data_IF_179025583383
#
_entry.id   IF_179025583383
#
_cell.length_a   1.000
_cell.length_b   1.000
_cell.length_c   1.000
_cell.angle_alpha   90.00
_cell.angle_beta   90.00
_cell.angle_gamma   90.00
#
_symmetry.space_group_name_H-M   'P 1'
#
loop_
_entity.id
_entity.type
_entity.pdbx_description
1 polymer ?
#
# COMPACT_ATOMS: atom_id res chain seq x y z
N UNK A 1 14.09 -0.09 -14.27
CA UNK A 1 14.86 -1.47 -14.16
C UNK A 1 13.72 -2.13 -13.16
N UNK A 2 13.55 -3.30 -14.03
CA UNK A 2 12.38 -4.24 -12.70
C UNK A 2 13.59 -5.12 -12.27
N UNK A 3 13.72 -5.36 -11.33
CA UNK A 3 14.32 -6.40 -10.70
C UNK A 3 13.46 -7.57 -9.42
N UNK A 4 13.66 -8.57 -10.15
CA UNK A 4 13.00 -9.79 -9.50
C UNK A 4 14.12 -9.90 -8.42
N UNK A 5 13.66 -9.67 -7.21
CA UNK A 5 14.50 -9.95 -5.69
C UNK A 5 14.12 -10.76 -5.24
N UNK A 6 14.95 -11.55 -4.98
CA UNK A 6 14.17 -12.84 -3.59
C UNK A 6 15.19 -12.65 -2.41
N UNK A 7 15.74 -11.43 -2.14
CA UNK A 7 16.26 -11.18 -0.98
C UNK A 7 16.57 -9.38 -0.57
N UNK A 8 15.68 -8.89 0.06
CA UNK A 8 15.31 -7.30 0.66
C UNK A 8 16.91 -7.30 1.16
N UNK A 9 17.67 -7.74 1.63
CA UNK A 9 19.46 -7.41 2.04
C UNK A 9 19.77 -7.06 0.89
N UNK A 10 20.19 -7.66 -0.38
CA UNK A 10 20.64 -7.15 -1.54
C UNK A 10 20.12 -5.60 -2.46
N UNK A 11 18.77 -5.58 -1.93
CA UNK A 11 18.50 -4.02 -2.20
C UNK A 11 19.27 -2.72 -1.49
N UNK A 12 19.56 -3.06 -0.20
CA UNK A 12 20.16 -2.32 0.60
C UNK A 12 21.67 -1.91 0.41
N UNK A 13 22.17 -2.57 -0.48
CA UNK A 13 23.90 -1.58 -1.21
C UNK A 13 23.15 -1.62 -2.18
N UNK A 14 22.28 -1.69 -3.07
CA UNK A 14 21.70 -1.16 -4.34
C UNK A 14 21.01 0.00 -4.16
N UNK A 15 20.63 0.41 -3.39
CA UNK A 15 19.57 1.14 -3.61
C UNK A 15 19.49 2.51 -2.34
N UNK A 16 20.14 3.48 -2.54
CA UNK A 16 19.96 4.99 -1.89
C UNK A 16 18.73 5.48 -1.85
N UNK A 17 17.52 5.28 -2.33
CA UNK A 17 16.41 5.44 -3.31
C UNK A 17 15.40 5.12 -2.32
N UNK A 18 14.16 6.23 -2.53
CA UNK A 18 13.08 5.60 -2.15
C UNK A 18 12.26 4.46 -2.42
N UNK A 19 12.11 3.28 -1.43
CA UNK A 19 11.45 2.12 -1.85
C UNK A 19 10.39 1.95 -1.99
N UNK A 20 8.91 1.86 -3.29
CA UNK A 20 8.05 1.69 -3.18
C UNK A 20 7.70 0.46 -3.13
N UNK A 21 6.57 -0.27 -2.50
CA UNK A 21 6.12 -1.84 -2.26
C UNK A 21 4.74 -1.31 -2.62
N UNK A 22 3.93 -2.34 -3.08
CA UNK A 22 2.78 -2.23 -3.56
C UNK A 22 2.71 -3.98 -3.19
N UNK A 23 1.28 -4.41 -3.16
CA UNK A 23 0.31 -5.70 -3.04
C UNK A 23 0.13 -5.83 -4.11
N UNK A 24 0.49 -7.28 -4.66
CA UNK A 24 -0.16 -7.56 -5.87
C UNK A 24 -1.70 -7.77 -6.62
N UNK A 25 -2.10 -7.12 -7.72
CA UNK A 25 -3.46 -6.66 -7.96
C UNK A 25 -4.07 -8.41 -7.46
N UNK A 26 -5.35 -7.95 -7.06
CA UNK A 26 -6.23 -8.61 -6.34
C UNK A 26 -5.70 -9.23 -5.12
N UNK A 27 -4.75 -9.20 -4.47
CA UNK A 27 -4.48 -9.93 -3.28
C UNK A 27 -4.69 -9.78 -2.18
N UNK A 28 -5.59 -9.12 -1.96
CA UNK A 28 -6.24 -8.72 -0.76
C UNK A 28 -7.41 -9.54 -0.65
N UNK A 29 -8.31 -9.66 -1.55
CA UNK A 29 -9.19 -10.65 -2.06
C UNK A 29 -8.81 -11.82 -1.38
N UNK A 30 -7.37 -12.87 -1.44
CA UNK A 30 -7.58 -14.40 -1.51
C UNK A 30 -6.35 -13.93 0.16
N UNK A 31 -5.42 -12.79 -0.03
CA UNK A 31 -4.94 -13.05 1.70
C UNK A 31 -5.60 -12.42 2.65
N UNK A 32 -6.68 -11.48 2.62
CA UNK A 32 -7.28 -10.70 3.64
C UNK A 32 -6.46 -9.52 3.90
N UNK A 33 -7.00 -8.39 4.20
CA UNK A 33 -6.48 -6.88 4.52
C UNK A 33 -5.40 -7.40 5.64
N UNK A 34 -5.62 -8.00 6.57
CA UNK A 34 -5.31 -8.42 7.92
C UNK A 34 -3.52 -9.05 7.19
N UNK A 35 -3.50 -9.86 6.66
CA UNK A 35 -2.04 -10.68 6.22
C UNK A 35 -1.32 -8.88 5.84
N UNK A 36 -1.75 -8.23 4.53
CA UNK A 36 -1.21 -7.48 3.81
C UNK A 36 -1.27 -6.21 5.03
N UNK A 37 -1.51 -5.97 6.52
CA UNK A 37 -1.35 -5.32 7.26
C UNK A 37 -0.01 -5.47 8.09
N UNK A 38 -0.05 -7.21 8.68
CA UNK A 38 1.27 -7.53 9.00
C UNK A 38 2.17 -7.63 7.95
N UNK A 39 2.35 -7.54 6.91
CA UNK A 39 3.24 -7.65 5.76
C UNK A 39 4.04 -6.66 6.22
N UNK A 40 3.07 -5.18 6.63
CA UNK A 40 3.13 -3.95 6.00
C UNK A 40 4.44 -3.28 7.44
N UNK A 41 3.93 -4.17 8.58
CA UNK A 41 4.19 -3.86 9.68
C UNK A 41 5.35 -4.40 9.99
N UNK A 42 5.79 -5.96 9.30
CA UNK A 42 7.10 -6.55 9.82
C UNK A 42 7.82 -5.85 8.60
N UNK A 43 7.98 -5.19 7.63
CA UNK A 43 8.84 -4.32 6.80
C UNK A 43 9.10 -3.30 7.29
N UNK A 44 7.95 -2.38 8.04
CA UNK A 44 8.70 -1.39 8.74
C UNK A 44 9.30 -1.31 9.59
N UNK A 45 9.22 -2.93 10.80
CA UNK A 45 9.72 -2.95 11.55
C UNK A 45 11.64 -3.49 11.20
N UNK A 46 11.49 -4.39 10.80
CA UNK A 46 12.59 -4.71 9.90
C UNK A 46 13.44 -4.19 9.52
N UNK A 47 12.98 -3.19 8.57
CA UNK A 47 13.96 -2.31 7.69
C UNK A 47 13.70 -0.54 7.58
N UNK A 48 13.43 -0.28 8.71
CA UNK A 48 13.71 1.29 9.85
C UNK A 48 14.61 2.26 8.91
N UNK A 49 15.99 1.23 8.27
CA UNK A 49 16.47 2.52 8.17
C UNK A 49 17.05 2.78 6.53
N UNK A 50 16.08 1.96 6.25
CA UNK A 50 15.22 2.47 4.53
C UNK A 50 14.08 2.66 4.55
N UNK A 51 14.03 4.18 3.85
CA UNK A 51 12.90 4.79 3.15
C UNK A 51 12.14 4.33 2.13
N UNK A 52 10.99 3.21 3.15
CA UNK A 52 10.11 2.64 2.45
C UNK A 52 8.77 2.77 2.57
N UNK A 53 7.83 3.41 1.14
CA UNK A 53 6.77 3.60 1.44
C UNK A 53 5.87 1.99 0.69
N UNK A 54 5.18 1.70 1.26
CA UNK A 54 3.93 0.70 1.45
C UNK A 54 2.82 1.27 0.82
N UNK A 55 2.39 0.58 0.06
CA UNK A 55 0.95 0.82 -1.03
C UNK A 55 -0.10 -0.13 -0.64
N UNK A 56 -0.97 0.22 -0.30
CA UNK A 56 -1.84 -0.70 -0.20
C UNK A 56 -3.35 -0.69 -1.16
N UNK A 57 -2.34 -1.44 -2.32
CA UNK A 57 -3.64 -1.83 -3.38
C UNK A 57 -5.10 -2.42 -3.39
N UNK A 58 -6.29 -1.62 -3.26
CA UNK A 58 -7.66 -1.79 -2.60
C UNK A 58 -8.26 -2.38 -4.04
N UNK A 59 -7.92 -2.70 -5.55
CA UNK A 59 -8.46 -3.00 -6.33
C UNK A 59 -9.64 -1.40 -6.56
N UNK A 60 -11.15 -2.23 -7.31
CA UNK A 60 -12.05 -1.06 -6.82
C UNK A 60 -12.93 -1.56 -6.36
N UNK A 61 -12.98 -1.85 -4.79
CA UNK A 61 -13.57 -1.87 -3.63
C UNK A 61 -14.12 -0.92 -2.86
N UNK A 62 -14.92 0.17 -2.75
CA UNK A 62 -14.54 1.14 -1.61
C UNK A 62 -14.11 0.41 -0.46
N UNK A 63 -15.50 -0.42 -0.02
CA UNK A 63 -15.18 -1.05 1.45
C UNK A 63 -14.24 -1.19 1.97
N UNK A 64 -13.08 -2.27 0.91
CA UNK A 64 -11.68 -2.33 1.38
C UNK A 64 -10.63 -1.14 1.50
N UNK A 65 -11.23 0.20 0.73
CA UNK A 65 -10.17 1.28 1.23
C UNK A 65 -10.61 1.85 2.30
N UNK A 66 -11.90 1.74 2.96
CA UNK A 66 -12.27 2.60 4.09
C UNK A 66 -12.09 1.64 5.08
N UNK A 67 -11.86 0.01 5.23
CA UNK A 67 -11.42 -0.89 5.91
C UNK A 67 -9.55 -0.69 6.16
N UNK A 68 -8.93 -0.43 4.54
CA UNK A 68 -7.45 -0.23 5.37
C UNK A 68 -7.43 1.34 5.96
N UNK A 69 -8.24 1.85 5.59
CA UNK A 69 -7.91 3.52 6.33
C UNK A 69 -8.01 3.20 8.24
N UNK A 70 -8.73 2.31 8.39
CA UNK A 70 -9.37 1.75 9.57
C UNK A 70 -8.30 1.30 10.44
N UNK A 71 -7.47 0.34 9.54
CA UNK A 71 -6.45 -0.35 9.75
C UNK A 71 -5.07 0.52 10.04
N UNK A 72 -5.20 1.73 9.47
CA UNK A 72 -4.01 2.77 9.56
C UNK A 72 -2.90 2.62 8.45
N UNK A 73 -3.73 1.95 7.34
CA UNK A 73 -2.66 2.17 6.40
C UNK A 73 -2.48 3.53 5.80
N UNK A 74 -1.22 3.90 5.51
CA UNK A 74 -1.19 5.57 5.09
C UNK A 74 -0.82 5.65 3.68
N UNK A 75 -0.89 4.94 2.67
CA UNK A 75 -0.64 4.88 1.13
C UNK A 75 -2.09 3.89 0.59
N UNK A 76 -2.73 4.03 -0.17
CA UNK A 76 -3.60 3.44 -0.20
C UNK A 76 -4.14 3.64 -1.85
N UNK A 77 -4.09 2.68 -2.54
CA UNK A 77 -4.15 2.98 -4.12
C UNK A 77 -5.84 2.42 -4.47
N UNK A 78 -6.50 3.14 -5.47
CA UNK A 78 -7.96 2.91 -6.01
C UNK A 78 -8.15 2.33 -7.06
N UNK A 79 -9.01 2.00 -7.64
CA UNK A 79 -9.12 1.61 -9.18
C UNK A 79 -10.24 1.74 -9.75
N UNK A 80 -10.88 1.92 -8.99
CA UNK A 80 -13.14 2.30 -9.47
C UNK A 80 -13.23 3.26 -9.87
N UNK A 81 -14.34 3.76 -10.31
CA UNK A 81 -14.84 5.42 -10.84
C UNK A 81 -14.10 6.23 -10.11
N UNK A 82 -13.58 7.40 -10.53
CA UNK A 82 -13.56 8.77 -9.90
C UNK A 82 -14.76 9.14 -9.25
N UNK A 83 -15.85 8.93 -9.02
CA UNK A 83 -16.90 9.26 -8.06
C UNK A 83 -17.03 8.91 -6.92
N UNK A 84 -16.01 7.34 -7.19
CA UNK A 84 -15.99 7.02 -5.35
C UNK A 84 -14.85 7.25 -5.25
N UNK A 85 -13.78 7.77 -6.03
CA UNK A 85 -12.09 7.96 -5.81
C UNK A 85 -12.24 9.62 -4.93
N UNK A 86 -13.35 10.46 -4.84
CA UNK A 86 -13.57 11.62 -4.64
C UNK A 86 -14.22 11.42 -3.57
N UNK A 87 -15.14 10.64 -2.81
CA UNK A 87 -15.79 10.88 -1.78
C UNK A 87 -14.74 9.79 -1.13
N UNK A 88 -13.65 8.86 -1.56
CA UNK A 88 -12.92 8.12 -0.29
C UNK A 88 -11.78 9.00 -0.09
N UNK A 89 -11.75 10.12 -1.03
CA UNK A 89 -10.85 11.24 -0.65
C UNK A 89 -10.92 11.91 0.22
N UNK A 90 -12.14 12.33 0.38
CA UNK A 90 -12.65 13.10 1.84
C UNK A 90 -12.67 12.22 3.54
N UNK A 91 -12.49 10.90 3.18
CA UNK A 91 -12.34 10.15 4.24
C UNK A 91 -10.86 10.06 4.50
N UNK A 92 -9.95 9.55 3.25
CA UNK A 92 -8.43 10.11 3.41
C UNK A 92 -8.09 10.90 4.38
N UNK A 93 -8.52 12.08 3.67
CA UNK A 93 -8.09 13.62 4.38
C UNK A 93 -8.15 13.29 5.95
N UNK A 94 -9.29 12.68 6.72
CA UNK A 94 -10.02 12.77 7.93
C UNK A 94 -8.71 11.58 8.69
N UNK A 95 -8.57 10.71 7.95
CA UNK A 95 -7.55 9.21 8.59
C UNK A 95 -6.09 10.07 8.47
N UNK A 96 -5.58 11.05 7.51
CA UNK A 96 -4.36 11.23 7.31
C UNK A 96 -3.74 10.07 6.01
N UNK A 97 -4.80 9.94 5.24
CA UNK A 97 -3.95 8.63 4.76
C UNK A 97 -3.90 9.45 3.35
N UNK A 98 -2.91 9.11 2.42
CA UNK A 98 -2.93 9.41 1.42
C UNK A 98 -3.15 8.48 0.04
N UNK A 99 -4.67 9.08 -0.47
CA UNK A 99 -5.58 7.46 -1.61
C UNK A 99 -5.43 8.24 -2.92
N UNK A 100 -4.53 7.30 -3.75
CA UNK A 100 -4.16 7.12 -5.27
C UNK A 100 -5.02 6.77 -5.80
N UNK A 101 -5.23 7.31 -7.49
CA UNK A 101 -6.12 7.08 -8.63
C UNK A 101 -5.76 6.27 -9.05
N UNK A 102 -6.12 4.94 -10.10
CA UNK A 102 -5.42 4.95 -11.20
C UNK A 102 -6.22 4.01 -11.60
N UNK A 103 -6.16 4.97 -13.23
CA UNK A 103 -7.86 4.90 -14.04
C UNK A 103 -7.37 3.16 -15.04
#
# INVERSE_FOLDING_TARGET
>A
MIFEVSNIDEIKEIIQDNITLKNPDQSIHYLGLGYIKALEDFICDNYKDLNIKFICDCDDDPALVQAAMRMGFKNIMFKGSVEYFEKLQQIADKCQANLSHSS
#
